data_IF_475416890605
#
_entry.id   IF_475416890605
#
_cell.length_a   1.000
_cell.length_b   1.000
_cell.length_c   1.000
_cell.angle_alpha   90.00
_cell.angle_beta   90.00
_cell.angle_gamma   90.00
#
_symmetry.space_group_name_H-M   'P 1'
#
loop_
_entity.id
_entity.type
_entity.pdbx_description
1 polymer ?
#
# COMPACT_ATOMS: atom_id res chain seq x y z
N UNK A 1 -8.96 -3.84 13.22
CA UNK A 1 -7.48 -2.60 12.99
C UNK A 1 -6.86 -2.97 12.30
N UNK A 2 -6.58 -1.82 11.33
CA UNK A 2 -5.89 -1.34 10.44
C UNK A 2 -5.34 0.13 10.15
N UNK A 3 -3.81 -0.09 9.90
CA UNK A 3 -3.46 1.62 8.92
C UNK A 3 -2.94 1.33 7.64
N UNK A 4 -2.85 1.85 6.97
CA UNK A 4 -2.12 1.60 5.40
C UNK A 4 -1.76 3.06 4.82
N UNK A 5 -0.97 2.88 3.89
CA UNK A 5 -0.65 4.28 3.18
C UNK A 5 -0.49 3.81 1.59
N UNK A 6 -1.63 4.08 0.87
CA UNK A 6 -1.29 4.01 -1.19
C UNK A 6 -0.93 5.42 -1.58
N UNK A 7 0.22 5.16 -2.61
CA UNK A 7 0.82 6.10 -3.04
C UNK A 7 1.29 5.77 -4.37
N UNK A 8 2.07 6.91 -5.21
CA UNK A 8 2.24 6.99 -6.31
C UNK A 8 4.01 7.99 -6.50
N UNK A 9 4.80 7.18 -6.90
CA UNK A 9 5.91 8.54 -7.01
C UNK A 9 5.94 8.96 -8.58
N UNK A 10 5.89 10.36 -8.64
CA UNK A 10 6.18 10.25 -10.04
C UNK A 10 7.51 10.78 -11.12
N UNK A 11 7.94 10.59 -10.29
CA UNK A 11 9.16 10.14 -11.16
C UNK A 11 9.02 9.06 -11.91
N UNK A 12 9.79 7.98 -11.06
CA UNK A 12 9.32 6.93 -12.04
C UNK A 12 8.02 6.16 -12.10
N UNK A 13 7.04 6.92 -12.21
CA UNK A 13 5.40 6.45 -12.30
C UNK A 13 4.80 5.18 -11.36
N UNK A 14 5.97 4.30 -10.80
CA UNK A 14 5.56 3.39 -9.20
C UNK A 14 4.52 3.72 -8.91
N UNK A 15 3.53 2.44 -8.14
CA UNK A 15 2.21 2.81 -7.60
C UNK A 15 2.95 1.96 -6.31
N UNK A 16 2.20 2.10 -4.86
CA UNK A 16 3.13 1.38 -4.10
C UNK A 16 1.73 1.33 -3.31
N UNK A 17 1.43 0.26 -2.26
CA UNK A 17 1.07 0.48 -0.88
C UNK A 17 1.67 -0.15 0.68
N UNK A 18 1.80 0.38 1.60
CA UNK A 18 2.06 -0.29 2.55
C UNK A 18 0.81 -0.51 3.68
N UNK A 19 0.79 -1.51 3.87
CA UNK A 19 -0.48 -1.84 5.37
C UNK A 19 -0.23 -3.13 6.17
N UNK A 20 -0.49 -2.12 7.77
CA UNK A 20 -0.58 -3.51 8.33
C UNK A 20 -1.86 -3.69 9.64
N UNK A 21 -1.92 -4.97 10.08
CA UNK A 21 -3.18 -4.97 11.17
C UNK A 21 -2.71 -6.12 12.06
N UNK A 22 -3.69 -6.23 13.33
CA UNK A 22 -3.80 -7.16 14.30
C UNK A 22 -3.97 -8.69 13.59
N UNK A 23 -4.67 -8.59 12.53
CA UNK A 23 -5.42 -9.68 11.46
C UNK A 23 -4.26 -10.31 10.63
N UNK A 24 -4.26 -11.43 10.64
CA UNK A 24 -3.27 -12.29 9.53
C UNK A 24 -3.39 -11.49 8.35
N UNK A 25 -2.27 -11.90 7.47
CA UNK A 25 -2.59 -11.66 5.97
C UNK A 25 -3.02 -10.50 5.45
N UNK A 26 -3.10 -9.44 5.76
CA UNK A 26 -3.29 -7.90 5.85
C UNK A 26 -3.31 -7.71 4.08
N UNK A 27 -2.39 -7.90 3.84
CA UNK A 27 -1.61 -7.15 1.99
C UNK A 27 -2.46 -8.17 1.31
N UNK A 28 -2.47 -9.16 1.51
CA UNK A 28 -3.51 -9.82 0.49
C UNK A 28 -4.59 -9.73 -0.01
N UNK A 29 -5.62 -9.33 1.10
CA UNK A 29 -6.97 -8.69 1.10
C UNK A 29 -7.44 -7.33 1.26
N UNK A 30 -5.47 -6.45 1.47
CA UNK A 30 -6.07 -5.15 1.17
C UNK A 30 -5.25 -4.02 0.50
N UNK A 31 -4.32 -4.74 -0.35
CA UNK A 31 -3.14 -3.83 -1.04
C UNK A 31 -3.40 -4.24 -2.37
N UNK A 32 -4.05 -3.68 -3.63
CA UNK A 32 -4.11 -3.29 -5.09
C UNK A 32 -3.29 -2.58 -5.42
N UNK A 33 -2.80 -2.85 -6.60
CA UNK A 33 -1.47 -2.16 -7.04
C UNK A 33 -1.77 -2.59 -9.02
N UNK A 34 -1.53 -1.62 -9.97
CA UNK A 34 -1.37 -1.98 -11.02
C UNK A 34 -0.30 -0.93 -11.73
N UNK A 35 0.31 -1.31 -12.69
CA UNK A 35 1.52 -0.69 -13.16
C UNK A 35 0.66 0.43 -13.94
N UNK A 36 1.03 2.16 -14.25
CA UNK A 36 0.49 3.00 -14.93
C UNK A 36 -0.92 3.39 -14.53
N UNK A 37 -1.80 2.77 -14.04
CA UNK A 37 -3.29 2.74 -13.52
C UNK A 37 -2.91 3.17 -12.03
N UNK A 38 -2.76 2.57 -11.09
CA UNK A 38 -3.49 3.36 -9.58
C UNK A 38 -2.88 2.03 -8.69
N UNK A 39 -3.28 2.56 -7.05
CA UNK A 39 -3.13 1.98 -6.04
C UNK A 39 -4.86 2.59 -5.68
N UNK A 40 -4.94 1.15 -4.70
CA UNK A 40 -6.47 0.92 -4.39
C UNK A 40 -6.12 0.00 -3.16
N UNK A 41 -6.57 0.88 -1.72
CA UNK A 41 -6.61 0.23 -0.37
C UNK A 41 -8.11 -0.24 -0.41
N UNK A 42 -8.25 -0.90 1.14
CA UNK A 42 -9.51 -1.50 0.95
C UNK A 42 -9.56 -2.13 2.58
N UNK A 43 -9.89 -1.74 3.35
CA UNK A 43 -9.79 -2.14 5.25
C UNK A 43 -11.10 -1.50 5.31
N UNK A 44 -10.63 -1.69 6.66
CA UNK A 44 -11.84 -1.82 8.06
C UNK A 44 -12.75 -3.48 7.91
N UNK A 45 -13.76 -3.68 7.88
CA UNK A 45 -14.09 -4.87 7.21
C UNK A 45 -13.96 -5.07 5.52
N UNK A 46 -13.04 -5.42 5.48
CA UNK A 46 -12.54 -5.35 3.73
C UNK A 46 -13.59 -6.75 2.85
N UNK A 47 -13.44 -6.07 1.64
CA UNK A 47 -13.84 -6.55 0.59
C UNK A 47 -12.98 -6.75 -0.40
N UNK A 48 -12.28 -7.71 -0.78
CA UNK A 48 -10.89 -7.37 -1.49
C UNK A 48 -11.74 -7.37 -2.79
N UNK A 49 -12.52 -7.48 -3.59
CA UNK A 49 -13.12 -7.17 -4.80
C UNK A 49 -13.09 -6.16 -4.90
N UNK A 50 -13.07 -4.80 -4.34
CA UNK A 50 -13.25 -3.60 -4.34
C UNK A 50 -12.15 -3.00 -4.88
N UNK A 51 -10.57 -3.71 -4.69
CA UNK A 51 -9.43 -3.55 -5.17
C UNK A 51 -9.33 -3.21 -6.57
N UNK A 52 -9.60 -4.50 -7.40
CA UNK A 52 -9.48 -4.56 -8.55
C UNK A 52 -10.48 -4.14 -9.21
N UNK A 53 -11.99 -4.10 -8.74
CA UNK A 53 -12.70 -3.33 -9.36
C UNK A 53 -12.59 -1.81 -9.76
N UNK A 54 -11.98 -1.10 -8.25
CA UNK A 54 -11.21 0.26 -8.34
C UNK A 54 -10.29 0.33 -9.50
N UNK A 55 -9.04 -0.78 -9.32
CA UNK A 55 -7.95 -0.21 -10.32
C UNK A 55 -8.76 -0.38 -11.99
N UNK A 56 -9.87 -1.12 -11.62
CA UNK A 56 -10.61 -1.46 -13.52
C UNK A 56 -11.11 0.25 -13.70
N UNK A 57 -11.63 0.80 -13.15
CA UNK A 57 -12.35 2.33 -13.07
C UNK A 57 -11.46 3.29 -13.17
N UNK A 58 -10.03 3.23 -12.39
CA UNK A 58 -9.00 4.24 -13.06
C UNK A 58 -8.28 3.74 -14.16
N UNK A 59 -8.37 2.44 -14.74
CA UNK A 59 -8.10 2.21 -15.79
C UNK A 59 -8.67 2.41 -16.97
N UNK A 60 -9.97 2.84 -16.91
CA UNK A 60 -10.77 3.74 -17.99
C UNK A 60 -10.37 5.18 -18.22
N UNK A 61 -9.62 5.38 -17.15
CA UNK A 61 -9.18 6.83 -17.07
C UNK A 61 -9.94 7.77 -16.23
N UNK A 62 -10.92 7.40 -15.57
CA UNK A 62 -11.59 7.90 -14.23
C UNK A 62 -10.75 8.53 -13.13
N UNK A 63 -10.72 9.55 -12.75
CA UNK A 63 -10.18 10.19 -11.47
C UNK A 63 -10.31 9.34 -10.14
N UNK A 64 -9.49 9.63 -9.12
CA UNK A 64 -9.77 8.58 -8.21
C UNK A 64 -10.93 9.20 -6.68
N UNK A 65 -11.55 10.55 -7.65
CA UNK A 65 -12.70 11.17 -6.46
C UNK A 65 -13.88 9.98 -7.46
N UNK A 66 -13.63 9.84 -8.73
CA UNK A 66 -15.34 9.50 -9.67
C UNK A 66 -14.86 8.14 -9.37
N UNK A 67 -14.05 7.28 -9.61
CA UNK A 67 -13.76 5.84 -9.06
C UNK A 67 -14.46 5.42 -7.98
N UNK A 68 -14.24 6.50 -6.62
CA UNK A 68 -14.66 6.15 -5.82
C UNK A 68 -16.19 6.26 -5.66
N UNK A 69 -16.74 7.46 -6.16
CA UNK A 69 -18.39 7.74 -6.55
C UNK A 69 -18.60 6.45 -7.02
N UNK A 70 -18.13 5.94 -8.04
CA UNK A 70 -18.73 4.32 -8.62
C UNK A 70 -18.63 3.37 -7.79
N UNK A 71 -17.55 2.81 -7.20
CA UNK A 71 -17.39 2.02 -6.18
C UNK A 71 -18.63 1.94 -5.03
N UNK A 72 -18.62 3.10 -4.48
CA UNK A 72 -19.69 3.60 -3.32
C UNK A 72 -21.32 3.02 -3.97
N UNK A 73 -21.24 3.61 -5.43
CA UNK A 73 -22.77 3.23 -5.44
C UNK A 73 -23.02 2.00 -5.81
N UNK A 74 -21.98 1.15 -6.18
CA UNK A 74 -21.99 0.04 -6.36
C UNK A 74 -21.94 -1.25 -5.89
N UNK A 75 -21.28 -1.17 -4.62
CA UNK A 75 -20.87 -1.87 -3.66
C UNK A 75 -22.00 -1.54 -2.26
N UNK A 76 -23.00 -3.11 -2.36
CA UNK A 76 -23.91 -3.17 -1.22
C UNK A 76 -23.60 -3.11 -0.03
N UNK A 77 -22.51 -2.90 0.57
CA UNK A 77 -21.88 -2.73 1.85
C UNK A 77 -20.93 -2.00 2.32
N UNK A 78 -21.15 -0.67 1.39
CA UNK A 78 -19.50 -0.23 1.14
C UNK A 78 -19.93 0.92 2.79
N UNK A 79 -21.06 0.82 3.79
CA UNK A 79 -21.02 1.46 5.08
C UNK A 79 -19.90 0.63 5.79
N UNK A 80 -19.95 -0.51 5.80
CA UNK A 80 -18.76 -1.40 6.39
C UNK A 80 -17.30 -1.20 5.89
N UNK A 81 -16.97 -0.22 4.46
CA UNK A 81 -15.45 -0.42 4.13
C UNK A 81 -14.67 0.63 4.19
N UNK A 82 -13.53 0.68 4.87
CA UNK A 82 -12.68 2.20 4.18
C UNK A 82 -11.82 1.84 2.79
N UNK A 83 -11.79 2.89 1.99
CA UNK A 83 -11.33 3.09 0.88
C UNK A 83 -10.63 4.02 0.98
N UNK A 84 -9.15 3.63 -0.08
CA UNK A 84 -8.31 5.06 -0.13
C UNK A 84 -7.73 4.38 -1.38
N UNK A 85 -7.15 5.54 -2.72
CA UNK A 85 -7.14 5.52 -3.69
C UNK A 85 -5.71 6.65 -4.48
N UNK A 86 -5.37 6.30 -5.33
CA UNK A 86 -4.41 7.17 -5.83
C UNK A 86 -4.26 6.63 -7.30
N UNK A 87 -4.74 7.49 -8.26
CA UNK A 87 -4.88 7.66 -9.43
C UNK A 87 -3.31 7.81 -10.03
N UNK A 88 -3.16 7.73 -11.84
CA UNK A 88 -2.39 8.10 -12.72
C UNK A 88 -1.56 9.44 -12.63
N UNK A 89 -2.85 10.33 -12.15
CA UNK A 89 -2.40 11.79 -12.20
C UNK A 89 -1.56 12.19 -10.89
N UNK A 90 -1.91 11.36 -9.64
CA UNK A 90 -1.67 11.72 -8.42
C UNK A 90 -2.58 12.40 -7.33
N UNK A 91 -3.81 12.19 -8.23
CA UNK A 91 -4.87 12.96 -7.45
C UNK A 91 -4.97 11.34 -6.37
N UNK A 92 -5.96 11.81 -5.47
CA UNK A 92 -6.43 10.64 -4.47
C UNK A 92 -7.47 11.27 -3.69
N UNK A 93 -8.09 10.18 -2.75
CA UNK A 93 -9.53 10.15 -2.59
C UNK A 93 -9.24 9.03 -1.39
N UNK A 94 -10.24 9.15 -0.97
CA UNK A 94 -10.45 7.97 0.38
C UNK A 94 -12.41 8.62 1.06
N UNK A 95 -12.65 7.01 1.52
CA UNK A 95 -13.52 7.40 1.80
C UNK A 95 -14.13 6.43 4.09
N UNK A 96 -14.31 6.72 4.41
CA UNK A 96 -14.64 5.75 5.35
C UNK A 96 -16.08 5.35 5.47
N UNK A 97 -16.85 4.45 5.71
CA UNK A 97 -18.58 4.18 5.92
C UNK A 97 -19.11 4.55 7.06
N UNK A 98 -20.34 4.62 7.25
CA UNK A 98 -20.81 5.04 8.35
C UNK A 98 -20.84 3.68 9.86
N UNK A 99 -20.03 2.99 9.37
CA UNK A 99 -19.89 1.57 10.19
C UNK A 99 -18.60 1.28 10.48
N UNK A 100 -17.66 2.06 9.80
CA UNK A 100 -16.15 2.03 10.17
C UNK A 100 -16.27 2.02 11.67
N UNK A 101 -15.01 1.18 11.89
CA UNK A 101 -14.81 0.82 13.61
C UNK A 101 -13.54 1.50 14.22
N UNK A 102 -14.61 1.91 15.33
CA UNK A 102 -13.83 2.15 16.53
C UNK A 102 -13.13 4.00 15.74
N UNK A 103 -11.91 4.55 16.36
CA UNK A 103 -11.67 5.99 16.16
C UNK A 103 -10.93 5.69 14.35
N UNK A 104 -11.19 6.43 13.53
CA UNK A 104 -10.75 6.36 12.36
C UNK A 104 -10.57 7.58 11.84
N UNK A 105 -9.85 7.61 10.86
CA UNK A 105 -9.36 8.59 10.19
C UNK A 105 -9.03 8.62 8.18
N UNK A 106 -8.97 9.40 7.66
CA UNK A 106 -8.53 9.30 5.96
C UNK A 106 -7.55 10.75 5.82
N UNK A 107 -6.31 10.98 5.66
CA UNK A 107 -5.54 11.96 5.02
C UNK A 107 -5.38 11.93 3.74
N UNK A 108 -5.61 12.81 2.62
CA UNK A 108 -5.51 12.74 1.40
C UNK A 108 -4.37 13.73 1.16
N UNK A 109 -3.53 13.04 0.14
CA UNK A 109 -2.00 14.48 -0.41
C UNK A 109 -2.24 14.30 -2.09
N UNK A 110 -1.33 15.19 -2.36
CA UNK A 110 -0.86 15.01 -3.41
C UNK A 110 0.21 13.59 -3.49
N UNK A 111 -0.34 12.21 -4.78
CA UNK A 111 0.60 11.69 -4.77
C UNK A 111 0.24 10.68 -3.99
N UNK A 112 -0.62 10.69 -2.33
CA UNK A 112 -0.43 10.22 -1.33
C UNK A 112 -1.98 9.89 -0.71
N UNK A 113 -2.42 8.59 0.01
CA UNK A 113 -2.82 8.71 0.79
C UNK A 113 -2.91 7.56 2.03
N UNK A 114 -3.20 8.08 3.26
CA UNK A 114 -2.99 6.93 4.50
C UNK A 114 -4.54 6.88 4.84
N UNK A 115 -4.98 5.81 5.79
CA UNK A 115 -5.85 5.56 6.24
C UNK A 115 -5.93 4.65 7.40
N UNK A 116 -6.56 4.77 8.07
CA UNK A 116 -6.71 4.16 9.29
C UNK A 116 -8.41 3.29 9.73
N UNK A 117 -8.52 2.49 10.53
CA UNK A 117 -9.51 2.14 11.70
C UNK A 117 -8.94 1.57 12.79
N UNK A 118 -9.87 1.40 13.97
CA UNK A 118 -9.19 1.11 15.21
C UNK A 118 -8.10 1.62 15.78
N UNK A 119 -7.44 2.47 15.23
CA UNK A 119 -6.79 3.95 15.59
C UNK A 119 -6.15 4.24 17.49
N UNK A 120 -4.89 4.01 18.06
CA UNK A 120 -5.14 4.74 18.69
C UNK A 120 -5.37 5.85 19.14
N UNK A 121 -4.83 6.78 18.04
CA UNK A 121 -5.21 7.93 17.72
C UNK A 121 -5.49 8.44 16.78
N UNK A 122 -6.00 9.73 16.36
CA UNK A 122 -6.68 10.18 14.98
C UNK A 122 -5.58 11.03 14.39
N UNK A 123 -4.16 11.28 14.82
CA UNK A 123 -3.46 12.11 14.49
C UNK A 123 -2.37 10.92 13.61
N UNK A 124 -2.54 9.71 13.10
CA UNK A 124 -1.55 8.72 12.73
C UNK A 124 -1.55 8.20 11.52
N UNK A 125 -2.46 8.76 10.61
CA UNK A 125 -2.75 8.87 9.32
C UNK A 125 -1.68 9.95 9.03
N UNK A 126 -2.12 11.11 9.82
CA UNK A 126 -1.48 12.79 9.53
C UNK A 126 -0.25 12.22 9.40
N UNK A 127 0.60 11.63 10.47
CA UNK A 127 2.12 11.53 10.69
C UNK A 127 2.74 10.27 9.57
N UNK A 128 1.61 9.71 9.36
CA UNK A 128 1.90 8.59 8.08
C UNK A 128 2.61 9.46 6.72
N UNK A 129 1.21 10.28 6.47
CA UNK A 129 1.34 11.43 5.30
C UNK A 129 2.57 12.18 5.21
N UNK A 130 2.76 12.87 6.41
CA UNK A 130 3.62 14.10 6.79
C UNK A 130 5.01 13.34 6.71
N UNK A 131 5.55 12.13 7.01
CA UNK A 131 6.75 11.58 6.75
C UNK A 131 7.00 11.19 5.49
N UNK A 132 5.85 10.42 4.63
CA UNK A 132 5.85 10.45 3.47
C UNK A 132 6.30 11.17 2.47
N UNK A 133 6.09 12.74 2.64
CA UNK A 133 6.13 13.53 2.32
C UNK A 133 7.51 13.90 2.40
N UNK A 134 7.88 14.11 3.34
CA UNK A 134 9.34 14.42 4.12
C UNK A 134 10.43 13.96 2.85
N UNK A 135 10.41 12.41 2.91
CA UNK A 135 11.22 11.71 2.28
C UNK A 135 11.16 11.93 0.68
N UNK A 136 10.38 13.00 0.00
CA UNK A 136 9.89 12.83 -1.30
C UNK A 136 11.34 12.35 -2.54
N UNK A 137 12.42 12.84 -1.57
CA UNK A 137 13.75 12.43 -3.16
C UNK A 137 14.04 10.64 -3.04
N UNK A 138 13.56 9.93 -1.75
CA UNK A 138 13.73 8.69 -1.48
C UNK A 138 13.37 7.73 -2.35
N UNK A 139 13.38 6.49 -2.47
CA UNK A 139 12.57 5.54 -3.22
C UNK A 139 11.55 5.19 -2.61
N UNK A 140 10.66 4.99 -3.90
CA UNK A 140 8.83 4.62 -2.96
C UNK A 140 8.92 3.89 -2.27
N UNK A 141 9.72 2.67 -2.01
CA UNK A 141 9.40 1.37 -0.64
C UNK A 141 9.89 2.25 0.60
N UNK A 142 11.26 3.12 0.35
CA UNK A 142 11.61 4.06 1.90
C UNK A 142 10.54 4.41 2.42
N UNK A 143 10.34 4.85 1.43
CA UNK A 143 8.94 6.05 1.66
C UNK A 143 7.57 5.28 2.11
N UNK A 144 7.15 4.59 1.93
CA UNK A 144 5.96 3.90 2.33
C UNK A 144 6.98 3.21 3.64
N UNK A 145 7.48 2.20 3.99
CA UNK A 145 8.56 2.39 5.10
C UNK A 145 8.36 3.24 5.95
N UNK A 146 8.96 4.42 5.90
CA UNK A 146 8.57 5.36 6.67
C UNK A 146 7.79 6.27 7.23
N UNK A 147 6.68 6.27 6.07
CA UNK A 147 5.35 6.36 6.63
C UNK A 147 4.43 5.58 7.68
N UNK A 148 4.78 4.02 7.43
CA UNK A 148 4.05 2.84 7.91
C UNK A 148 5.15 2.96 9.73
N UNK A 149 6.92 3.32 10.14
CA UNK A 149 6.79 3.52 11.28
C UNK A 149 6.27 4.31 11.79
N UNK A 150 6.29 5.91 11.63
CA UNK A 150 5.91 7.22 11.76
C UNK A 150 4.48 7.10 12.04
N UNK A 151 3.44 6.07 11.44
CA UNK A 151 2.34 5.65 12.26
C UNK A 151 1.94 4.96 13.23
N UNK A 152 3.20 4.00 13.21
CA UNK A 152 3.64 3.07 14.63
C UNK A 152 3.89 4.02 15.88
N UNK A 153 4.49 4.77 15.24
CA UNK A 153 5.17 5.91 16.40
C UNK A 153 4.28 6.54 17.08
N UNK A 154 3.82 6.86 16.48
CA UNK A 154 2.29 8.13 16.69
C UNK A 154 1.75 7.30 17.48
N UNK A 155 1.43 6.28 17.62
CA UNK A 155 0.69 5.36 18.27
C UNK A 155 0.02 4.04 17.76
N UNK A 156 -0.36 4.19 16.02
CA UNK A 156 -0.69 2.92 15.56
C UNK A 156 -1.74 2.30 15.65
N UNK A 157 -2.13 1.25 16.02
CA UNK A 157 -3.89 0.41 16.00
C UNK A 157 -4.09 0.42 17.99
N UNK A 158 -5.10 0.80 18.25
CA UNK A 158 -5.73 0.49 19.55
C UNK A 158 -4.64 -0.75 20.31
N UNK A 159 -4.59 -2.00 19.39
CA UNK A 159 -3.76 -3.12 20.34
C UNK A 159 -2.81 -3.27 19.50
N UNK A 160 -2.13 -4.66 19.22
CA UNK A 160 -0.91 -5.19 19.04
C UNK A 160 -1.08 -4.91 17.33
N UNK A 161 -0.05 -4.59 16.19
CA UNK A 161 0.07 -5.81 15.02
C UNK A 161 0.71 -6.79 14.90
N UNK A 162 -0.16 -7.90 14.07
CA UNK A 162 0.95 -8.93 14.08
C UNK A 162 0.93 -9.15 12.54
N UNK A 163 0.27 -8.98 11.52
CA UNK A 163 0.96 -8.51 9.71
C UNK A 163 1.09 -7.13 9.34
N UNK A 164 2.07 -7.56 8.29
CA UNK A 164 2.28 -6.14 7.53
C UNK A 164 2.38 -6.18 6.29
N UNK A 165 2.19 -5.60 5.06
CA UNK A 165 3.37 -5.74 3.68
C UNK A 165 3.08 -4.62 2.79
N UNK A 166 3.75 -4.69 1.72
CA UNK A 166 4.25 -3.75 1.09
C UNK A 166 4.24 -4.08 -0.75
N UNK A 167 3.20 -3.98 -1.53
CA UNK A 167 3.07 -4.33 -2.69
C UNK A 167 3.13 -2.74 -3.80
N UNK A 168 4.27 -3.08 -4.86
CA UNK A 168 4.44 -2.09 -5.20
C UNK A 168 4.78 -2.44 -6.77
N UNK A 169 4.22 -2.11 -7.93
CA UNK A 169 3.98 -1.92 -9.53
C UNK A 169 4.70 -0.76 -9.76
N UNK A 170 5.69 -0.98 -11.16
CA UNK A 170 5.81 0.12 -11.84
C UNK A 170 5.78 0.17 -13.65
N UNK A 171 5.81 -0.80 -14.21
CA UNK A 171 6.41 -1.21 -15.61
C UNK A 171 6.19 -2.15 -16.45
N UNK A 172 6.05 -3.51 -15.25
CA UNK A 172 6.15 -4.43 -15.69
C UNK A 172 4.41 -5.12 -15.37
N UNK A 173 3.87 -6.49 -15.92
CA UNK A 173 2.69 -6.72 -15.90
C UNK A 173 2.69 -7.51 -14.34
N UNK A 174 3.58 -7.73 -13.46
CA UNK A 174 3.39 -8.25 -12.29
C UNK A 174 3.72 -7.45 -11.23
N UNK A 175 3.91 -7.40 -9.57
CA UNK A 175 4.51 -6.64 -8.97
C UNK A 175 5.60 -6.65 -9.06
N UNK A 176 6.73 -5.63 -8.86
CA UNK A 176 7.89 -5.53 -8.64
C UNK A 176 8.20 -6.04 -7.43
N UNK A 177 7.67 -6.13 -6.05
CA UNK A 177 7.94 -6.55 -4.73
C UNK A 177 6.13 -6.56 -4.37
N UNK A 178 6.38 -7.82 -3.78
CA UNK A 178 5.28 -8.07 -3.07
C UNK A 178 5.62 -9.36 -1.70
N UNK A 179 5.88 -8.03 -0.75
CA UNK A 179 6.80 -8.40 0.69
C UNK A 179 5.74 -8.53 1.84
N UNK A 180 6.06 -9.20 2.84
CA UNK A 180 4.56 -10.11 3.37
C UNK A 180 4.93 -10.45 4.98
N UNK A 181 4.83 -9.78 5.88
CA UNK A 181 5.00 -10.04 7.09
C UNK A 181 3.38 -10.83 6.99
N UNK A 182 3.19 -12.19 7.25
CA UNK A 182 1.91 -12.60 7.28
C UNK A 182 1.33 -12.68 8.39
N UNK A 183 2.22 -12.97 10.00
CA UNK A 183 2.40 -12.79 11.20
C UNK A 183 3.56 -13.04 11.73
N UNK A 184 4.03 -12.18 12.54
CA UNK A 184 4.61 -11.64 13.60
C UNK A 184 4.16 -11.19 14.67
N UNK A 185 4.88 -12.09 15.83
CA UNK A 185 4.14 -11.52 17.52
C UNK A 185 4.52 -10.16 17.90
N UNK A 186 5.37 -9.60 17.55
CA UNK A 186 5.81 -8.33 18.41
C UNK A 186 6.03 -7.13 17.67
N UNK A 187 7.05 -7.40 16.01
CA UNK A 187 7.07 -6.22 15.21
C UNK A 187 7.19 -6.78 13.71
N UNK A 188 6.33 -6.57 13.13
CA UNK A 188 5.79 -7.17 12.08
C UNK A 188 6.23 -5.77 10.47
N UNK A 189 6.16 -4.53 10.99
CA UNK A 189 6.54 -3.66 10.52
C UNK A 189 8.05 -2.88 10.29
N UNK A 190 9.02 -3.23 11.17
CA UNK A 190 10.08 -3.55 11.31
C UNK A 190 10.77 -4.68 10.57
N UNK A 191 10.21 -6.47 10.51
CA UNK A 191 10.56 -7.41 9.65
C UNK A 191 10.20 -6.92 8.48
N UNK A 192 8.95 -6.39 8.26
CA UNK A 192 9.16 -5.56 6.53
C UNK A 192 10.01 -4.93 6.35
N UNK A 193 10.51 -4.35 7.11
CA UNK A 193 11.68 -3.03 6.37
C UNK A 193 12.87 -3.91 6.57
N UNK A 194 13.22 -5.02 7.69
CA UNK A 194 14.46 -5.53 7.44
C UNK A 194 14.38 -6.88 5.93
N UNK A 195 13.11 -6.99 5.59
CA UNK A 195 12.50 -7.95 3.79
C UNK A 195 12.82 -6.85 2.73
N UNK A 196 12.34 -5.49 3.01
CA UNK A 196 12.77 -4.12 1.57
C UNK A 196 13.86 -3.93 1.60
N UNK A 197 15.25 -4.08 2.53
CA UNK A 197 16.53 -3.85 2.79
C UNK A 197 16.54 -4.61 2.02
N UNK A 198 16.61 -6.00 2.10
CA UNK A 198 17.60 -7.19 1.59
C UNK A 198 16.43 -7.23 0.32
N UNK A 199 15.62 -7.10 -0.12
CA UNK A 199 15.06 -7.45 -1.53
C UNK A 199 15.55 -5.72 -2.63
N UNK A 200 15.10 -4.69 -2.22
CA UNK A 200 15.32 -3.69 -2.84
C UNK A 200 16.33 -3.19 -4.06
N UNK A 201 17.64 -3.49 -3.81
CA UNK A 201 19.09 -3.63 -4.37
C UNK A 201 19.01 -4.91 -5.23
N UNK A 202 18.03 -6.05 -5.53
CA UNK A 202 17.94 -7.11 -6.33
C UNK A 202 16.79 -7.21 -7.12
N UNK A 203 15.96 -6.15 -7.12
CA UNK A 203 14.50 -5.86 -7.58
C UNK A 203 14.46 -5.75 -8.58
N UNK A 204 15.70 -4.94 -9.42
CA UNK A 204 16.15 -4.87 -10.57
C UNK A 204 16.92 -6.18 -11.58
N UNK A 205 16.98 -6.15 -11.40
CA UNK A 205 18.21 -7.78 -11.59
C UNK A 205 17.30 -8.73 -12.18
N UNK A 206 15.97 -8.85 -10.83
CA UNK A 206 14.75 -9.44 -10.81
C UNK A 206 14.05 -9.35 -12.50
N UNK A 207 13.55 -8.08 -12.48
CA UNK A 207 12.82 -7.92 -13.39
C UNK A 207 13.59 -8.41 -14.69
N UNK A 208 15.12 -7.86 -14.92
CA UNK A 208 16.03 -7.94 -15.93
C UNK A 208 15.71 -9.58 -16.20
N UNK A 209 15.89 -10.40 -15.30
CA UNK A 209 15.91 -11.73 -15.64
C UNK A 209 14.58 -12.44 -16.16
N UNK A 210 13.35 -11.70 -16.09
CA UNK A 210 12.12 -12.03 -16.62
C UNK A 210 12.18 -11.66 -17.54
N UNK A 211 12.60 -10.56 -18.21
CA UNK A 211 12.49 -10.14 -19.66
C UNK A 211 13.67 -10.66 -20.79
N UNK A 212 14.70 -10.38 -20.06
CA UNK A 212 16.03 -11.06 -20.86
C UNK A 212 17.20 -11.36 -19.75
N UNK A 213 17.14 -12.39 -19.78
CA UNK A 213 18.28 -13.11 -19.08
C UNK A 213 19.18 -12.94 -19.35
N UNK A 214 19.67 -12.60 -20.45
CA UNK A 214 21.56 -13.08 -20.79
C UNK A 214 22.15 -11.58 -20.62
N UNK A 215 21.29 -10.56 -20.18
CA UNK A 215 21.87 -9.41 -19.79
C UNK A 215 21.63 -9.03 -17.93
N UNK A 216 21.24 -10.08 -17.65
CA UNK A 216 21.18 -10.14 -16.43
C UNK A 216 22.46 -10.25 -15.64
N UNK A 217 22.60 -9.99 -14.30
CA UNK A 217 23.48 -10.04 -13.63
C UNK A 217 23.52 -12.11 -12.91
N UNK A 218 24.62 -12.84 -13.05
CA UNK A 218 25.29 -14.26 -12.55
C UNK A 218 24.07 -14.03 -10.82
N UNK A 219 23.43 -15.08 -10.61
CA UNK A 219 22.59 -15.53 -9.39
C UNK A 219 23.62 -15.14 -7.94
N UNK A 220 24.93 -15.81 -8.76
CA UNK A 220 25.89 -16.20 -7.75
C UNK A 220 25.67 -17.23 -6.51
N UNK A 221 25.14 -18.16 -7.09
CA UNK A 221 24.41 -19.84 -6.14
C UNK A 221 25.57 -20.73 -6.24
N UNK A 222 24.93 -21.36 -5.15
CA UNK A 222 26.21 -22.69 -5.24
C UNK A 222 25.50 -23.31 -6.06
N UNK A 223 26.25 -24.22 -7.03
CA UNK A 223 25.94 -24.92 -8.45
C UNK A 223 26.61 -24.05 -9.86
N UNK A 224 26.49 -23.11 -9.93
CA UNK A 224 26.63 -21.82 -10.91
C UNK A 224 28.46 -22.18 -11.19
N UNK A 225 28.80 -23.42 -11.58
CA UNK A 225 30.54 -23.76 -11.64
C UNK A 225 30.29 -23.93 -13.46
#
# INVERSE_FOLDING_TARGET
>A
MTFSISARCASTGMFGIAVCSSSPCVAARCAHVRAGVGAVATQNITDPRLGPRGLDLLASGLPAAEALVRLKAEAKHIDYRQLALVDRTGASAAFSGSKTLGRHRSVTGRDVVAAGNLLSRASVPERMVEAFLRLADAPLGDRLIGAMQAGLAAGGEEGPVHSAGMLLARDVAWPVADLRIDWHETDPIGELAGLWALWKPQMDAYVARALDPSSAPSYGVAGDR
#
